data_IF_847672163847
#
_entry.id   IF_847672163847
#
_cell.length_a   1.000
_cell.length_b   1.000
_cell.length_c   1.000
_cell.angle_alpha   90.00
_cell.angle_beta   90.00
_cell.angle_gamma   90.00
#
_symmetry.space_group_name_H-M   'P 1'
#
loop_
_entity.id
_entity.type
_entity.pdbx_description
1 polymer ?
#
# COMPACT_ATOMS: atom_id res chain seq x y z
N UNK A 1 0.65 -6.33 12.56
CA UNK A 1 -0.31 -5.93 12.98
C UNK A 1 -0.64 -4.54 13.24
N UNK A 2 -1.28 -3.80 12.70
CA UNK A 2 -1.40 -2.01 13.08
C UNK A 2 -2.58 -1.70 13.73
N UNK A 3 -2.18 -1.10 14.77
CA UNK A 3 -2.85 -0.38 15.91
C UNK A 3 -2.42 1.50 15.36
N UNK A 4 -3.82 2.45 16.44
CA UNK A 4 -3.15 3.78 16.40
C UNK A 4 -4.16 4.10 15.05
N UNK A 5 -3.86 5.84 14.87
CA UNK A 5 -4.06 6.53 14.02
C UNK A 5 -5.73 6.70 13.55
N UNK A 6 -6.59 6.57 15.22
CA UNK A 6 -7.25 6.63 15.60
C UNK A 6 -8.17 5.14 15.01
N UNK A 7 -8.00 4.22 14.72
CA UNK A 7 -8.05 3.11 15.25
C UNK A 7 -8.47 2.07 16.29
N UNK A 8 -9.65 1.34 16.58
CA UNK A 8 -9.94 1.42 17.91
C UNK A 8 -9.42 -0.35 18.37
N UNK A 9 -9.29 -1.23 17.40
CA UNK A 9 -9.08 -1.99 17.26
C UNK A 9 -7.92 -2.63 16.45
N UNK A 10 -7.26 -3.74 17.32
CA UNK A 10 -5.71 -3.98 15.71
C UNK A 10 -6.25 -4.60 14.52
N UNK A 11 -4.93 -4.22 13.35
CA UNK A 11 -5.41 -4.62 11.98
C UNK A 11 -4.03 -5.68 11.56
N UNK A 12 -4.58 -6.44 10.55
CA UNK A 12 -3.68 -7.57 10.46
C UNK A 12 -3.52 -6.94 8.84
N UNK A 13 -2.01 -7.30 8.47
CA UNK A 13 -1.87 -6.82 7.21
C UNK A 13 -2.24 -7.96 6.18
N UNK A 14 -3.04 -8.21 5.02
CA UNK A 14 -3.65 -9.08 4.43
C UNK A 14 -2.61 -9.00 2.89
N UNK A 15 -2.72 -8.01 2.13
CA UNK A 15 -2.17 -7.95 0.81
C UNK A 15 -1.66 -6.71 0.81
N UNK A 16 -0.65 -6.38 0.18
CA UNK A 16 -0.27 -4.61 -0.33
C UNK A 16 -0.71 -5.39 -2.68
N UNK A 17 -0.14 -3.89 -2.63
CA UNK A 17 -0.74 -3.41 -4.16
C UNK A 17 -0.44 -2.63 -4.47
N UNK A 18 -0.11 -1.86 -6.27
CA UNK A 18 0.76 -0.93 -6.65
C UNK A 18 -0.57 -0.43 -7.29
N UNK A 19 -0.80 0.80 -7.35
CA UNK A 19 -1.65 1.54 -8.83
C UNK A 19 -0.65 2.73 -9.49
N UNK A 20 -0.38 2.30 -10.62
CA UNK A 20 0.42 3.29 -11.56
C UNK A 20 -0.38 3.38 -13.11
N UNK A 21 0.13 4.45 -13.75
CA UNK A 21 -0.39 4.72 -14.75
C UNK A 21 1.09 5.18 -15.87
N UNK A 22 0.01 5.37 -17.41
CA UNK A 22 0.82 5.31 -18.29
C UNK A 22 2.08 6.21 -18.79
N UNK A 23 1.95 7.62 -17.27
CA UNK A 23 2.49 8.84 -17.41
C UNK A 23 2.95 8.67 -15.80
N UNK A 24 3.87 9.73 -15.42
CA UNK A 24 4.41 10.03 -14.76
C UNK A 24 3.25 11.26 -13.98
N UNK A 25 2.94 11.67 -14.49
CA UNK A 25 1.61 12.78 -14.07
C UNK A 25 0.15 12.06 -13.47
N UNK A 26 -0.08 10.70 -13.91
CA UNK A 26 -1.33 9.73 -13.49
C UNK A 26 -0.92 8.35 -12.91
N UNK A 27 -1.44 7.52 -12.18
CA UNK A 27 -1.14 6.72 -11.47
C UNK A 27 -1.93 6.48 -10.24
N UNK A 28 -1.62 7.38 -9.17
CA UNK A 28 -2.52 7.24 -8.07
C UNK A 28 -4.08 7.61 -7.89
N UNK A 29 -4.61 6.14 -7.12
CA UNK A 29 -5.98 6.79 -7.03
C UNK A 29 -6.41 8.21 -5.76
N UNK A 30 -5.38 8.31 -5.02
CA UNK A 30 -5.75 9.30 -4.67
C UNK A 30 -5.00 10.90 -5.23
N UNK A 31 -5.64 11.91 -5.14
CA UNK A 31 -4.97 13.35 -5.45
C UNK A 31 -4.88 13.86 -4.73
N UNK A 32 -3.68 14.95 -4.57
CA UNK A 32 -3.24 15.71 -3.23
C UNK A 32 -3.47 17.64 -4.28
N UNK A 33 -4.19 18.19 -3.24
CA UNK A 33 -4.92 19.66 -4.26
C UNK A 33 -5.42 19.17 -5.51
N UNK A 34 -5.78 17.92 -5.84
CA UNK A 34 -6.03 17.72 -7.13
C UNK A 34 -4.94 17.16 -8.58
N UNK A 35 -4.19 17.05 -7.53
CA UNK A 35 -3.18 16.57 -8.76
C UNK A 35 -2.51 14.76 -8.10
N UNK A 36 -2.74 13.87 -9.15
CA UNK A 36 -2.16 12.68 -9.38
C UNK A 36 -0.44 12.33 -9.10
N UNK A 37 -0.48 11.53 -8.62
CA UNK A 37 1.39 10.68 -8.35
C UNK A 37 1.42 9.77 -9.55
N UNK A 38 2.39 9.74 -9.39
CA UNK A 38 3.03 8.69 -10.38
C UNK A 38 2.55 6.92 -9.48
N UNK A 39 2.76 6.81 -8.80
CA UNK A 39 2.53 5.51 -8.25
C UNK A 39 1.85 5.88 -6.90
N UNK A 40 0.84 4.57 -6.37
CA UNK A 40 0.17 4.83 -5.00
C UNK A 40 0.25 3.08 -4.56
N UNK A 41 0.90 3.03 -3.54
CA UNK A 41 1.38 1.65 -2.44
C UNK A 41 0.27 1.59 -2.01
N UNK A 42 -0.59 0.42 -1.65
CA UNK A 42 -1.96 -0.05 -1.03
C UNK A 42 -1.39 -0.98 0.02
N UNK A 43 -1.39 -0.96 1.08
CA UNK A 43 -1.31 -2.12 2.48
C UNK A 43 -3.08 -2.09 2.95
N UNK A 44 -3.37 -3.24 2.93
CA UNK A 44 -4.56 -3.50 3.01
C UNK A 44 -4.81 -4.19 4.12
N UNK A 45 -5.19 -3.94 4.87
CA UNK A 45 -5.11 -4.55 6.67
C UNK A 45 -6.54 -5.16 6.78
N UNK A 46 -7.19 -6.26 7.40
CA UNK A 46 -8.60 -6.23 8.22
C UNK A 46 -8.15 -6.63 9.56
N UNK A 47 -9.57 -5.88 9.97
CA UNK A 47 -9.74 -5.96 11.82
C UNK A 47 -9.66 -7.44 12.31
N UNK A 48 -8.89 -7.31 13.08
CA UNK A 48 -8.12 -8.58 13.95
C UNK A 48 -9.22 -9.63 14.76
N UNK A 49 -10.63 -8.88 14.90
CA UNK A 49 -11.75 -9.75 15.60
C UNK A 49 -12.29 -10.44 14.32
N UNK A 50 -12.25 -9.76 13.67
CA UNK A 50 -12.61 -11.25 12.04
C UNK A 50 -11.75 -12.34 11.90
N UNK A 51 -12.07 -13.42 11.57
CA UNK A 51 -11.15 -14.74 11.04
C UNK A 51 -10.20 -14.47 10.21
N UNK A 52 -10.56 -13.83 8.93
CA UNK A 52 -10.15 -13.38 7.78
C UNK A 52 -10.75 -12.18 6.72
N UNK A 53 -9.90 -11.60 5.81
CA UNK A 53 -10.30 -10.79 4.87
C UNK A 53 -11.32 -11.09 4.19
N UNK A 54 -11.73 -12.05 4.06
CA UNK A 54 -13.25 -11.78 3.43
C UNK A 54 -14.29 -12.14 4.01
N UNK A 55 -14.29 -11.82 5.00
CA UNK A 55 -15.36 -12.02 6.49
C UNK A 55 -15.22 -10.77 6.85
N UNK A 56 -13.89 -9.91 7.05
CA UNK A 56 -13.95 -8.91 7.28
C UNK A 56 -14.59 -7.28 6.50
N UNK A 57 -14.69 -7.77 5.04
CA UNK A 57 -15.15 -6.83 3.97
C UNK A 57 -16.35 -6.53 4.39
N UNK A 58 -17.52 -7.64 4.92
CA UNK A 58 -18.43 -7.03 5.14
C UNK A 58 -18.70 -6.02 6.19
N UNK A 59 -17.99 -5.84 6.72
CA UNK A 59 -18.33 -4.95 7.92
C UNK A 59 -17.83 -3.46 7.94
N UNK A 60 -18.10 -2.24 8.51
CA UNK A 60 -17.83 -0.70 8.33
C UNK A 60 -16.73 -0.77 8.91
N UNK A 61 -16.25 -1.53 9.80
CA UNK A 61 -14.88 -1.03 10.33
C UNK A 61 -13.96 -2.63 10.30
N UNK A 62 -14.38 -3.42 8.68
CA UNK A 62 -13.56 -4.40 9.12
C UNK A 62 -12.10 -4.23 7.74
N UNK A 63 -12.13 -3.37 7.61
CA UNK A 63 -10.76 -2.85 6.82
C UNK A 63 -10.23 -1.13 7.11
N UNK A 64 -8.73 -1.45 7.01
CA UNK A 64 -8.14 -0.32 7.21
C UNK A 64 -6.67 -0.30 5.74
N UNK A 65 -7.06 0.68 5.47
CA UNK A 65 -6.06 0.58 4.00
C UNK A 65 -4.96 1.85 3.87
N UNK A 66 -3.80 1.38 4.09
CA UNK A 66 -2.42 2.58 4.03
C UNK A 66 -2.47 2.85 3.02
N UNK A 67 -2.28 4.10 1.89
CA UNK A 67 -1.97 4.69 1.07
C UNK A 67 -0.60 5.44 0.84
N UNK A 68 0.69 5.19 0.30
CA UNK A 68 1.77 5.96 0.02
C UNK A 68 2.06 6.20 -1.04
N UNK A 69 1.85 7.33 -1.45
CA UNK A 69 2.33 8.12 -2.69
C UNK A 69 3.33 8.34 -2.76
N UNK A 70 3.77 8.05 -4.03
CA UNK A 70 5.46 7.91 -4.31
C UNK A 70 5.65 9.48 -5.69
N UNK A 71 6.51 9.86 -5.63
CA UNK A 71 7.05 10.73 -7.11
C UNK A 71 8.13 10.23 -7.33
N UNK A 72 8.19 10.69 -8.60
CA UNK A 72 9.56 9.93 -9.34
C UNK A 72 10.71 10.91 -8.35
N UNK A 73 11.89 10.24 -8.63
CA UNK A 73 13.46 10.73 -8.12
C UNK A 73 14.59 10.24 -8.96
N UNK A 74 16.11 11.10 -8.51
CA UNK A 74 16.97 10.57 -9.70
C UNK A 74 17.73 9.43 -9.16
N UNK A 75 17.23 8.84 -7.91
CA UNK A 75 17.77 7.87 -7.41
C UNK A 75 16.61 6.78 -6.88
N UNK A 76 17.23 5.29 -7.19
CA UNK A 76 15.85 4.40 -6.79
C UNK A 76 16.24 4.34 -5.15
N UNK A 77 14.93 3.88 -5.00
CA UNK A 77 14.43 3.87 -3.12
C UNK A 77 15.44 2.06 -3.18
N UNK A 78 15.88 2.04 -2.26
CA UNK A 78 16.66 0.48 -1.91
C UNK A 78 15.00 -0.38 -1.07
N UNK A 79 14.35 0.23 -0.30
CA UNK A 79 13.48 -0.06 0.01
C UNK A 79 12.31 -0.86 -0.49
N UNK A 80 11.82 -0.54 -1.60
CA UNK A 80 11.75 -0.65 -2.60
C UNK A 80 11.84 -1.59 -3.68
N UNK A 81 12.61 -2.30 -3.54
CA UNK A 81 13.28 -3.17 -3.70
C UNK A 81 12.59 -4.44 -4.64
N UNK A 82 12.13 -5.16 -3.16
CA UNK A 82 11.58 -6.07 -3.68
C UNK A 82 10.28 -6.15 -3.97
N UNK A 83 9.35 -4.89 -4.57
CA UNK A 83 8.21 -4.92 -4.76
C UNK A 83 8.41 -4.87 -6.42
N UNK A 84 9.10 -4.06 -6.43
CA UNK A 84 9.86 -3.78 -7.90
C UNK A 84 10.12 -5.05 -8.72
N UNK A 85 10.92 -6.06 -8.00
CA UNK A 85 11.10 -7.42 -8.08
C UNK A 85 9.86 -8.01 -8.96
N UNK A 86 9.17 -8.30 -7.86
CA UNK A 86 7.49 -8.35 -8.01
C UNK A 86 6.93 -8.08 -8.80
N UNK A 87 6.62 -6.36 -9.27
CA UNK A 87 6.40 -6.07 -9.98
C UNK A 87 6.22 -6.23 -11.77
N UNK A 88 7.74 -6.49 -11.69
CA UNK A 88 8.59 -6.95 -12.96
C UNK A 88 8.18 -8.03 -13.81
N UNK A 89 7.68 -9.29 -12.46
CA UNK A 89 6.53 -10.54 -13.15
C UNK A 89 5.68 -10.31 -13.35
N UNK A 90 4.64 -9.01 -13.60
CA UNK A 90 3.22 -9.21 -13.80
C UNK A 90 3.20 -7.68 -14.69
N UNK A 91 2.96 -8.23 -15.68
CA UNK A 91 2.83 -8.08 -16.95
C UNK A 91 1.41 -7.25 -17.32
N UNK A 92 0.49 -8.10 -17.00
CA UNK A 92 -1.08 -7.84 -17.52
C UNK A 92 -1.62 -7.39 -16.20
N UNK A 93 -2.56 -6.84 -16.49
CA UNK A 93 -3.91 -6.49 -15.61
C UNK A 93 -4.53 -7.60 -14.77
N UNK A 94 -4.39 -7.48 -13.26
CA UNK A 94 -4.84 -8.56 -12.71
C UNK A 94 -4.25 -9.42 -12.21
N UNK A 95 -2.89 -9.73 -12.81
CA UNK A 95 -1.86 -10.99 -12.15
C UNK A 95 -1.40 -10.52 -10.99
N UNK A 96 -0.81 -11.68 -9.91
CA UNK A 96 -0.88 -11.82 -8.66
C UNK A 96 0.72 -12.32 -8.57
N UNK A 97 1.62 -11.98 -7.75
CA UNK A 97 2.98 -12.54 -7.63
C UNK A 97 3.26 -12.43 -5.69
N UNK A 98 3.95 -13.75 -5.48
CA UNK A 98 4.59 -13.53 -4.31
C UNK A 98 6.06 -12.26 -4.16
N UNK A 99 6.44 -11.71 -2.87
CA UNK A 99 7.66 -11.25 -2.99
C UNK A 99 8.61 -12.23 -2.58
N UNK A 100 9.64 -12.73 -3.44
CA UNK A 100 10.90 -13.47 -3.14
C UNK A 100 11.66 -13.08 -2.07
N UNK A 101 11.54 -11.63 -1.31
CA UNK A 101 12.14 -11.24 -0.12
C UNK A 101 11.13 -10.38 1.03
N UNK A 102 10.81 -10.45 1.74
CA UNK A 102 10.30 -10.09 2.90
C UNK A 102 10.28 -8.78 2.99
N UNK A 103 9.22 -7.51 3.11
CA UNK A 103 9.16 -6.32 3.46
C UNK A 103 8.54 -5.93 4.92
N UNK A 104 8.76 -4.74 5.36
CA UNK A 104 8.04 -4.18 6.65
C UNK A 104 7.34 -3.23 6.56
N UNK A 105 6.53 -3.23 7.15
CA UNK A 105 5.59 -2.04 7.15
C UNK A 105 6.25 -0.62 7.57
N UNK A 106 7.75 -0.58 8.35
CA UNK A 106 8.57 0.55 8.81
C UNK A 106 9.54 0.84 7.30
N UNK A 107 9.71 -0.20 6.61
CA UNK A 107 10.67 0.46 5.27
C UNK A 107 9.89 0.67 3.78
N UNK A 108 8.38 0.24 3.96
CA UNK A 108 7.79 0.79 2.88
C UNK A 108 6.45 2.61 3.53
N UNK A 109 6.98 2.74 4.56
CA UNK A 109 6.21 3.81 4.84
C UNK A 109 7.53 5.16 4.77
N UNK A 110 6.73 6.59 4.59
CA UNK A 110 7.92 7.40 4.19
C UNK A 110 8.20 7.74 5.79
N UNK A 111 10.10 7.95 5.95
CA UNK A 111 10.65 8.64 7.07
C UNK A 111 10.13 9.60 7.46
N UNK A 112 9.37 9.95 6.93
CA UNK A 112 8.75 11.59 7.49
C UNK A 112 8.12 12.25 8.66
N UNK A 113 7.89 12.98 10.08
CA UNK A 113 7.07 12.78 11.00
C UNK A 113 6.07 13.44 10.49
N UNK A 114 4.88 13.30 10.60
CA UNK A 114 3.26 13.75 9.97
C UNK A 114 3.13 13.63 8.66
N UNK A 115 3.10 12.20 8.37
CA UNK A 115 2.89 11.32 7.52
C UNK A 115 1.60 10.92 7.97
N UNK A 116 0.25 11.50 6.98
CA UNK A 116 -0.74 11.54 7.22
C UNK A 116 -1.49 9.82 6.41
N UNK A 117 -1.63 8.50 7.66
CA UNK A 117 -2.42 7.57 7.48
C UNK A 117 -3.61 7.78 7.39
N UNK A 118 -4.43 7.48 6.62
CA UNK A 118 -5.67 6.86 6.57
C UNK A 118 -6.08 5.99 5.83
#
# INVERSE_FOLDING_TARGET
MSAGGGLKDRYILAQLHLHWGNTSQAGSEHLVEGRAFPLELHLVHYNSKYSELGEAVRHDDGLAVVGVLHHLSAEDNPSLQPLMEAARSVVVTHQQTGLTRGVTMKSLLPPVPGSFYR
#
